data_IF_529243502450
#
_entry.id   IF_529243502450
#
_cell.length_a   1.000
_cell.length_b   1.000
_cell.length_c   1.000
_cell.angle_alpha   90.00
_cell.angle_beta   90.00
_cell.angle_gamma   90.00
#
_symmetry.space_group_name_H-M   'P 1'
#
loop_
_entity.id
_entity.type
_entity.pdbx_description
1 polymer ?
#
# COMPACT_ATOMS: atom_id res chain seq x y z
N UNK A 1 -19.27 -19.40 -16.66
CA UNK A 1 -18.82 -18.38 -17.37
C UNK A 1 -17.60 -19.00 -17.66
N UNK A 2 -17.67 -18.53 -19.25
CA UNK A 2 -16.44 -18.58 -20.57
C UNK A 2 -15.01 -17.93 -19.59
N UNK A 3 -13.90 -19.05 -19.85
CA UNK A 3 -12.69 -18.74 -19.22
C UNK A 3 -12.28 -17.37 -19.55
N UNK A 4 -12.80 -16.77 -21.15
CA UNK A 4 -12.24 -15.41 -21.25
C UNK A 4 -13.00 -14.25 -20.51
N UNK A 5 -14.22 -14.33 -19.87
CA UNK A 5 -15.10 -13.79 -18.78
C UNK A 5 -14.25 -13.40 -17.72
N UNK A 6 -14.43 -14.37 -17.23
CA UNK A 6 -13.52 -14.33 -16.05
C UNK A 6 -12.14 -13.74 -15.75
N UNK A 7 -11.48 -14.07 -16.76
CA UNK A 7 -10.33 -13.05 -16.73
C UNK A 7 -10.04 -11.87 -17.10
N UNK A 8 -11.34 -11.17 -17.98
CA UNK A 8 -11.54 -9.90 -18.33
C UNK A 8 -12.05 -9.23 -17.08
N UNK A 9 -12.94 -10.10 -16.44
CA UNK A 9 -13.29 -9.70 -14.90
C UNK A 9 -12.25 -9.31 -13.59
N UNK A 10 -11.49 -10.51 -13.80
CA UNK A 10 -10.22 -10.36 -13.19
C UNK A 10 -9.19 -9.25 -13.55
N UNK A 11 -8.77 -8.55 -14.38
CA UNK A 11 -8.17 -7.91 -15.26
C UNK A 11 -8.78 -6.94 -14.76
N UNK A 12 -10.32 -6.26 -14.98
CA UNK A 12 -10.87 -5.24 -14.81
C UNK A 12 -10.87 -4.75 -12.74
N UNK A 13 -10.87 -5.74 -12.19
CA UNK A 13 -10.99 -5.63 -10.84
C UNK A 13 -9.48 -4.84 -10.50
N UNK A 14 -8.37 -6.06 -10.93
CA UNK A 14 -6.86 -5.64 -10.67
C UNK A 14 -6.26 -4.46 -11.07
N UNK A 15 -7.28 -3.49 -12.09
CA UNK A 15 -7.20 -2.20 -12.68
C UNK A 15 -7.20 -1.31 -11.36
N UNK A 16 -8.60 -1.55 -10.80
CA UNK A 16 -9.22 -1.17 -9.84
C UNK A 16 -8.06 -1.02 -8.53
N UNK A 17 -7.76 -1.80 -8.23
CA UNK A 17 -6.75 -2.32 -7.10
C UNK A 17 -5.41 -1.41 -7.42
N UNK A 18 -4.75 -1.47 -8.58
CA UNK A 18 -3.73 -0.86 -9.23
C UNK A 18 -3.81 0.88 -9.01
N UNK A 19 -4.87 1.20 -9.59
CA UNK A 19 -5.31 2.57 -9.21
C UNK A 19 -5.66 3.32 -8.33
N UNK A 20 -5.72 2.77 -7.73
CA UNK A 20 -6.24 3.14 -6.41
C UNK A 20 -4.53 3.07 -5.31
N UNK A 21 -3.91 1.68 -5.90
CA UNK A 21 -2.76 2.19 -5.22
C UNK A 21 -1.04 3.11 -5.65
N UNK A 22 -1.74 3.38 -7.19
CA UNK A 22 -0.87 4.51 -7.73
C UNK A 22 -1.42 5.94 -7.16
N UNK A 23 -2.70 6.05 -6.90
CA UNK A 23 -3.08 7.60 -6.56
C UNK A 23 -3.17 7.77 -5.44
N UNK A 24 -3.43 6.72 -4.22
CA UNK A 24 -2.97 6.94 -2.89
C UNK A 24 -2.24 6.41 -2.01
N UNK A 25 -1.26 5.60 -2.51
CA UNK A 25 -0.43 4.96 -1.54
C UNK A 25 1.05 5.69 -2.52
N UNK A 26 1.13 5.94 -3.89
CA UNK A 26 2.10 6.04 -4.18
C UNK A 26 2.27 7.26 -4.33
N UNK A 27 0.78 8.44 -5.00
CA UNK A 27 1.27 9.97 -5.60
C UNK A 27 0.94 10.86 -4.29
N UNK A 28 -0.03 9.96 -3.60
CA UNK A 28 -0.59 10.69 -2.40
C UNK A 28 0.68 10.89 -1.07
N UNK A 29 0.42 9.58 -0.76
CA UNK A 29 1.12 8.88 0.28
C UNK A 29 2.84 9.30 0.10
N UNK A 30 3.45 8.51 -0.48
CA UNK A 30 4.78 8.37 -1.01
C UNK A 30 5.56 9.46 -1.30
N UNK A 31 4.63 10.45 -2.54
CA UNK A 31 5.58 11.44 -3.32
C UNK A 31 4.99 13.03 -2.67
N UNK A 32 3.42 13.01 -2.48
CA UNK A 32 3.33 14.72 -1.60
C UNK A 32 3.32 13.94 -0.27
N UNK A 33 3.12 13.63 0.29
CA UNK A 33 3.30 13.89 2.06
C UNK A 33 4.60 12.96 2.18
N UNK A 34 5.15 12.46 2.06
CA UNK A 34 6.62 12.17 1.93
C UNK A 34 7.54 13.23 1.38
N UNK A 35 7.27 13.81 0.62
CA UNK A 35 8.17 15.01 0.31
C UNK A 35 7.45 15.76 1.10
N UNK A 36 6.45 16.21 1.59
CA UNK A 36 6.15 17.53 2.44
C UNK A 36 6.44 17.22 4.10
N UNK A 37 6.63 15.80 4.54
CA UNK A 37 6.85 15.68 6.40
C UNK A 37 8.31 15.30 6.21
N UNK A 38 8.67 14.16 5.08
CA UNK A 38 9.92 13.35 5.62
C UNK A 38 11.19 14.80 5.39
N UNK A 39 12.06 15.29 6.33
CA UNK A 39 13.48 15.90 5.95
C UNK A 39 14.36 15.48 4.98
N UNK A 40 14.72 14.27 4.96
CA UNK A 40 15.62 13.57 4.24
C UNK A 40 14.98 13.51 2.74
N UNK A 41 13.78 12.88 2.44
CA UNK A 41 13.70 13.02 1.15
C UNK A 41 13.20 14.38 0.40
N UNK A 42 13.29 15.42 0.98
CA UNK A 42 13.41 16.76 0.62
C UNK A 42 15.09 17.14 0.27
N UNK A 43 15.91 17.03 1.26
CA UNK A 43 17.48 16.83 0.96
C UNK A 43 17.39 16.15 -0.04
N UNK A 44 17.45 14.92 -0.66
CA UNK A 44 17.66 14.27 -1.63
C UNK A 44 17.00 14.68 -2.96
N UNK A 45 16.05 15.52 -2.68
CA UNK A 45 14.99 15.85 -3.96
C UNK A 45 15.80 17.35 -4.26
N UNK A 46 16.47 18.06 -3.28
CA UNK A 46 17.52 19.32 -3.68
C UNK A 46 18.29 18.95 -4.15
N UNK A 47 18.99 17.82 -3.48
CA UNK A 47 20.95 17.52 -4.32
C UNK A 47 20.97 17.08 -5.89
N UNK A 48 19.51 15.91 -5.75
CA UNK A 48 19.63 15.15 -6.71
C UNK A 48 18.03 15.45 -8.18
N UNK A 49 17.65 16.25 -7.42
CA UNK A 49 16.52 17.32 -8.30
C UNK A 49 15.38 16.29 -8.29
N UNK A 50 14.13 17.15 -8.16
CA UNK A 50 12.58 16.60 -7.63
C UNK A 50 11.87 15.40 -8.71
N UNK A 51 12.54 15.52 -9.98
CA UNK A 51 12.26 14.98 -11.25
C UNK A 51 12.98 13.30 -10.89
N UNK A 52 14.29 13.40 -10.60
CA UNK A 52 14.80 11.88 -10.14
C UNK A 52 13.93 11.20 -8.85
N UNK A 53 14.50 11.84 -7.94
CA UNK A 53 13.51 11.70 -7.09
C UNK A 53 11.92 10.87 -6.74
N UNK A 54 11.19 11.58 -7.84
CA UNK A 54 9.88 11.21 -8.66
C UNK A 54 9.51 10.21 -9.01
N UNK A 55 10.95 9.94 -9.44
CA UNK A 55 10.50 8.69 -10.95
C UNK A 55 11.26 7.39 -9.91
N UNK A 56 12.42 7.69 -8.84
CA UNK A 56 12.65 6.41 -8.25
C UNK A 56 11.72 5.79 -7.50
N UNK A 57 11.08 6.99 -6.74
CA UNK A 57 10.29 6.53 -5.56
C UNK A 57 8.56 6.17 -6.71
N UNK A 58 8.99 6.72 -7.78
CA UNK A 58 7.19 5.99 -8.18
C UNK A 58 7.33 4.70 -8.60
N UNK A 59 8.54 4.47 -8.97
CA UNK A 59 8.87 3.22 -9.55
C UNK A 59 8.84 1.82 -8.73
N UNK A 60 9.75 1.99 -7.59
CA UNK A 60 10.14 1.23 -6.54
C UNK A 60 8.63 1.05 -5.91
N UNK A 61 8.06 1.98 -5.73
CA UNK A 61 6.53 1.68 -5.03
C UNK A 61 5.66 1.37 -5.64
N UNK A 62 5.66 1.44 -7.24
CA UNK A 62 4.83 1.07 -7.47
C UNK A 62 4.59 -0.61 -8.06
N UNK A 63 5.74 -0.80 -8.73
CA UNK A 63 6.48 -2.02 -8.07
C UNK A 63 6.11 -3.19 -7.31
N UNK A 64 5.94 -2.16 -5.72
CA UNK A 64 5.68 -3.08 -4.86
C UNK A 64 4.24 -3.21 -4.43
N UNK A 65 3.67 -2.03 -4.86
CA UNK A 65 2.33 -2.14 -4.91
C UNK A 65 1.66 -2.96 -5.69
N UNK A 66 2.08 -2.75 -7.09
CA UNK A 66 1.59 -3.77 -7.94
C UNK A 66 1.56 -5.50 -7.61
N UNK A 67 2.17 -5.64 -7.22
CA UNK A 67 2.71 -7.28 -6.88
C UNK A 67 1.63 -7.04 -5.28
N UNK A 68 1.53 -6.44 -4.71
CA UNK A 68 0.83 -6.29 -3.26
C UNK A 68 -0.30 -6.35 -3.45
N UNK A 69 -0.76 -5.46 -4.52
CA UNK A 69 -2.87 -5.17 -4.84
C UNK A 69 -2.93 -6.56 -6.02
N UNK A 70 -2.07 -7.54 -6.45
CA UNK A 70 -2.04 -8.58 -7.29
C UNK A 70 -2.72 -9.57 -6.72
N UNK A 71 -2.17 -9.82 -5.19
CA UNK A 71 -2.75 -10.88 -4.62
C UNK A 71 -3.66 -10.62 -3.94
N UNK A 72 -4.26 -8.78 -3.68
CA UNK A 72 -5.37 -8.77 -2.98
C UNK A 72 -6.60 -8.89 -3.70
N UNK A 73 -6.33 -8.11 -5.33
CA UNK A 73 -7.55 -8.34 -6.65
C UNK A 73 -7.77 -10.07 -6.75
N UNK A 74 -7.12 -10.93 -6.32
CA UNK A 74 -6.80 -12.10 -6.52
C UNK A 74 -7.82 -12.87 -5.82
N UNK A 75 -7.27 -12.65 -4.13
CA UNK A 75 -8.70 -13.01 -2.95
C UNK A 75 -9.71 -12.47 -3.10
N UNK A 76 -9.73 -11.08 -3.59
CA UNK A 76 -11.06 -10.69 -3.90
C UNK A 76 -12.29 -10.93 -5.27
N UNK A 77 -11.50 -11.34 -6.35
CA UNK A 77 -12.01 -12.19 -7.34
C UNK A 77 -12.64 -13.45 -7.04
N UNK A 78 -11.67 -14.34 -6.15
CA UNK A 78 -12.00 -15.47 -5.75
C UNK A 78 -13.15 -15.72 -4.69
N UNK A 79 -12.99 -14.94 -3.55
CA UNK A 79 -13.87 -15.16 -2.44
C UNK A 79 -14.84 -13.77 -2.44
N UNK A 80 -14.67 -12.73 -2.89
CA UNK A 80 -15.78 -11.30 -3.31
C UNK A 80 -15.84 -11.07 -1.68
N UNK A 81 -14.81 -10.94 -0.70
CA UNK A 81 -15.19 -10.34 0.45
C UNK A 81 -15.21 -8.97 0.70
N UNK A 82 -16.18 -8.70 1.61
CA UNK A 82 -16.57 -7.50 2.20
C UNK A 82 -15.41 -6.57 2.50
N UNK A 83 -15.43 -5.46 2.01
CA UNK A 83 -14.57 -4.29 2.55
C UNK A 83 -13.61 -4.24 3.51
N UNK A 84 -14.76 -4.28 4.27
CA UNK A 84 -14.08 -4.52 5.67
C UNK A 84 -12.68 -5.84 6.07
N UNK A 85 -13.61 -7.04 5.66
CA UNK A 85 -12.58 -8.12 5.57
C UNK A 85 -11.36 -8.26 4.75
N UNK A 86 -11.11 -7.51 3.76
CA UNK A 86 -10.29 -7.09 2.60
C UNK A 86 -9.12 -6.43 3.23
N UNK A 87 -9.70 -4.90 4.06
CA UNK A 87 -8.92 -4.44 4.78
C UNK A 87 -8.33 -5.06 5.87
N UNK A 88 -8.89 -6.20 6.78
CA UNK A 88 -8.54 -6.64 7.55
C UNK A 88 -7.89 -7.32 7.54
N UNK A 89 -7.53 -8.58 6.36
CA UNK A 89 -6.56 -9.04 5.75
C UNK A 89 -5.32 -8.82 5.00
N UNK A 90 -5.76 -7.41 3.94
CA UNK A 90 -4.17 -6.34 4.10
C UNK A 90 -3.80 -5.35 5.23
N UNK A 91 -4.34 -5.73 6.36
CA UNK A 91 -3.51 -4.87 7.76
C UNK A 91 -2.70 -6.06 8.13
N UNK A 92 -3.28 -7.51 8.46
CA UNK A 92 -2.41 -8.56 8.67
C UNK A 92 -1.34 -8.39 7.63
N UNK A 93 -1.63 -8.98 6.13
CA UNK A 93 -0.68 -9.12 5.34
C UNK A 93 0.81 -7.59 5.18
N UNK A 94 0.17 -6.21 5.62
CA UNK A 94 1.16 -5.23 5.76
C UNK A 94 2.02 -5.62 7.17
N UNK A 95 1.36 -5.45 8.23
CA UNK A 95 2.11 -6.01 9.30
C UNK A 95 3.10 -6.42 9.21
N UNK A 96 2.53 -8.17 8.54
CA UNK A 96 3.67 -9.06 8.08
C UNK A 96 4.95 -8.58 7.22
N UNK A 97 4.36 -7.61 6.45
CA UNK A 97 5.73 -6.99 5.62
C UNK A 97 6.65 -6.22 6.33
N UNK A 98 5.57 -5.30 6.91
CA UNK A 98 6.71 -3.98 7.95
C UNK A 98 7.95 -5.21 9.08
N UNK A 99 6.65 -5.76 9.36
CA UNK A 99 7.96 -6.70 10.42
C UNK A 99 8.38 -8.32 10.43
N UNK A 100 8.42 -8.55 8.96
CA UNK A 100 9.62 -9.01 8.31
C UNK A 100 10.67 -7.96 7.80
N UNK A 101 11.82 -8.62 7.89
CA UNK A 101 13.28 -8.05 7.13
C UNK A 101 13.21 -7.20 5.44
N UNK A 102 11.76 -7.84 4.80
CA UNK A 102 11.83 -7.36 3.31
C UNK A 102 11.40 -6.00 2.99
N UNK A 103 11.50 -5.26 4.37
CA UNK A 103 10.72 -3.70 4.31
C UNK A 103 12.06 -3.27 5.33
N UNK A 104 12.61 -3.70 6.17
CA UNK A 104 13.75 -3.36 6.38
C UNK A 104 14.89 -3.90 6.29
N UNK A 105 15.86 -5.07 5.48
CA UNK A 105 16.57 -5.72 5.32
C UNK A 105 17.65 -4.78 4.47
N UNK A 106 17.07 -3.49 3.61
CA UNK A 106 18.45 -2.66 2.90
C UNK A 106 18.60 -1.66 3.83
N UNK A 107 17.85 -1.02 4.74
CA UNK A 107 18.26 -0.03 5.45
C UNK A 107 19.15 -0.66 6.43
N UNK A 108 20.02 0.64 6.37
CA UNK A 108 21.46 0.63 7.29
C UNK A 108 20.52 1.71 8.53
N UNK A 109 20.88 1.49 9.77
CA UNK A 109 20.51 1.96 11.19
C UNK A 109 20.57 3.56 10.96
N UNK A 110 20.59 4.52 9.81
CA UNK A 110 20.49 5.76 10.06
C UNK A 110 18.74 6.04 9.92
N UNK A 111 18.18 7.05 11.09
CA UNK A 111 17.06 7.26 11.39
C UNK A 111 16.13 7.53 10.72
N UNK A 112 16.51 7.44 8.87
CA UNK A 112 15.29 7.63 8.23
C UNK A 112 14.59 7.08 7.72
N UNK A 113 14.81 6.17 8.37
CA UNK A 113 13.90 4.74 7.64
C UNK A 113 12.46 4.87 8.31
N UNK A 114 11.45 5.33 7.88
CA UNK A 114 9.98 5.53 8.30
C UNK A 114 9.35 4.30 9.38
N UNK A 115 9.94 3.20 9.60
CA UNK A 115 10.07 2.23 10.47
C UNK A 115 10.26 2.16 11.99
N UNK A 116 10.85 3.76 12.24
CA UNK A 116 11.39 3.89 14.13
C UNK A 116 10.51 2.68 14.94
N UNK A 117 9.52 3.18 14.70
CA UNK A 117 8.16 2.70 15.41
C UNK A 117 7.70 1.46 15.20
N UNK A 118 8.62 0.66 14.08
CA UNK A 118 9.25 -1.34 14.53
C UNK A 118 9.96 -1.61 14.83
N UNK A 119 11.03 -0.71 15.56
CA UNK A 119 12.06 -1.01 15.90
C UNK A 119 11.52 -0.59 17.52
N UNK A 120 11.13 0.37 17.88
CA UNK A 120 10.06 0.62 19.08
C UNK A 120 9.19 -0.63 19.64
N UNK A 121 8.82 -1.30 18.89
CA UNK A 121 8.46 -2.96 19.18
C UNK A 121 9.31 -4.08 19.37
N UNK A 122 10.47 -4.04 18.85
CA UNK A 122 11.46 -5.37 18.79
C UNK A 122 12.12 -4.28 20.23
N UNK A 123 12.45 -3.32 20.52
CA UNK A 123 12.97 -3.04 22.26
C UNK A 123 12.10 -2.79 22.83
N UNK A 124 10.77 -2.76 23.25
CA UNK A 124 10.07 -3.20 23.67
C UNK A 124 10.05 -1.72 24.68
N UNK A 125 10.18 -0.63 23.69
CA UNK A 125 9.94 0.70 23.70
C UNK A 125 8.88 1.65 23.79
N UNK A 126 7.95 1.29 24.27
CA UNK A 126 6.34 2.12 23.86
C UNK A 126 6.44 3.52 24.37
N UNK A 127 7.26 3.97 23.32
CA UNK A 127 7.46 5.68 23.47
C UNK A 127 5.60 5.72 21.87
N UNK A 128 5.14 7.20 22.78
CA UNK A 128 4.25 7.65 22.17
C UNK A 128 4.25 7.58 20.35
N UNK A 129 5.65 7.79 20.02
CA UNK A 129 5.94 7.28 18.44
C UNK A 129 5.40 6.06 18.11
N UNK A 130 5.70 5.29 19.11
CA UNK A 130 5.53 4.09 18.52
C UNK A 130 4.29 3.12 18.50
N UNK A 131 3.48 4.32 19.53
CA UNK A 131 2.06 4.36 19.31
C UNK A 131 1.76 4.63 18.02
N UNK A 132 1.75 6.05 17.97
CA UNK A 132 1.20 6.52 16.54
C UNK A 132 1.49 6.36 15.16
N UNK A 133 2.78 5.52 15.12
CA UNK A 133 3.72 5.13 14.24
C UNK A 133 2.75 3.46 13.51
N UNK A 134 2.20 3.00 14.54
CA UNK A 134 1.39 1.73 14.57
C UNK A 134 0.67 2.03 13.87
N UNK A 135 -0.37 3.06 14.53
CA UNK A 135 -1.75 3.54 14.52
C UNK A 135 -1.99 3.93 12.80
N UNK A 136 -0.68 4.86 12.17
CA UNK A 136 -0.87 5.53 10.98
C UNK A 136 -0.59 4.04 10.23
N UNK A 137 0.42 3.06 10.51
CA UNK A 137 0.64 1.85 9.43
C UNK A 137 -0.43 1.31 9.40
N UNK A 138 -1.69 1.11 10.61
CA UNK A 138 -2.92 0.09 10.36
C UNK A 138 -3.49 1.23 9.83
N UNK A 139 -3.91 1.94 9.80
CA UNK A 139 -4.56 3.06 8.84
C UNK A 139 -4.40 2.80 7.30
N UNK A 140 -3.29 2.97 7.04
CA UNK A 140 -2.75 2.63 5.71
C UNK A 140 -2.78 1.40 4.84
N UNK A 141 -2.10 0.60 5.52
CA UNK A 141 -2.23 -0.90 5.01
C UNK A 141 -3.96 -1.40 5.17
N UNK A 142 -5.03 -1.41 6.07
CA UNK A 142 -6.29 -1.24 5.71
C UNK A 142 -6.91 -1.15 4.84
N UNK A 143 -6.29 0.40 4.33
CA UNK A 143 -7.43 1.15 3.36
C UNK A 143 -6.76 0.94 1.96
N UNK A 144 -5.70 -0.04 1.74
CA UNK A 144 -4.81 -0.36 0.59
C UNK A 144 -5.54 -1.71 0.07
N UNK A 145 -6.54 -2.37 1.02
CA UNK A 145 -7.38 -3.13 0.00
C UNK A 145 -8.91 -3.29 0.35
N UNK A 146 -9.11 -1.94 0.96
CA UNK A 146 -10.72 -1.67 1.96
C UNK A 146 -11.47 -1.20 0.93
N UNK A 147 -10.34 0.28 0.52
CA UNK A 147 -10.57 1.56 -0.57
C UNK A 147 -11.00 0.49 -1.96
N UNK A 148 -9.96 0.07 -2.91
CA UNK A 148 -10.76 -0.68 -4.21
C UNK A 148 -11.72 -1.55 -3.71
N UNK A 149 -12.18 -2.23 -2.71
CA UNK A 149 -13.18 -3.03 -2.70
C UNK A 149 -14.07 -2.21 -2.67
N UNK A 150 -14.12 -1.29 -1.97
CA UNK A 150 -15.29 -0.59 -1.73
C UNK A 150 -15.87 0.16 -2.91
N UNK A 151 -14.93 0.67 -3.41
CA UNK A 151 -15.45 1.30 -4.81
C UNK A 151 -16.08 0.10 -6.12
N UNK A 152 -15.41 -0.98 -6.09
CA UNK A 152 -15.93 -2.00 -6.60
C UNK A 152 -17.40 -2.77 -6.45
N UNK A 153 -17.36 -1.94 -4.69
CA UNK A 153 -18.91 -2.89 -4.16
C UNK A 153 -19.60 -1.98 -4.62
N UNK A 154 -19.53 -0.76 -4.43
CA UNK A 154 -20.52 0.65 -4.62
C UNK A 154 -20.59 1.21 -5.79
N UNK A 155 -19.80 0.93 -6.66
CA UNK A 155 -19.27 1.86 -8.40
C UNK A 155 -20.00 0.74 -9.16
N UNK A 156 -19.16 -0.55 -8.92
CA UNK A 156 -19.07 -1.48 -9.88
C UNK A 156 -19.75 -2.98 -9.99
N UNK A 157 -20.45 -3.11 -8.61
CA UNK A 157 -21.00 -4.19 -9.00
C UNK A 157 -22.66 -4.55 -9.23
N UNK A 158 -23.03 -3.78 -9.84
CA UNK A 158 -24.11 -3.36 -10.88
C UNK A 158 -23.60 -4.11 -11.99
N UNK A 159 -22.43 -3.29 -12.93
CA UNK A 159 -21.65 -3.82 -13.63
C UNK A 159 -21.42 -5.06 -14.46
N UNK A 160 -20.38 -5.68 -13.12
CA UNK A 160 -20.23 -6.75 -12.94
C UNK A 160 -20.47 -8.17 -13.20
N UNK A 161 -21.79 -8.00 -12.51
CA UNK A 161 -23.19 -9.39 -13.25
C UNK A 161 -23.37 -9.41 -14.71
N UNK A 162 -23.71 -8.58 -15.30
CA UNK A 162 -24.19 -8.37 -16.79
C UNK A 162 -23.50 -8.88 -17.79
N UNK A 163 -21.86 -8.05 -17.42
CA UNK A 163 -20.86 -8.47 -18.46
C UNK A 163 -20.28 -9.75 -18.27
#
# INVERSE_FOLDING_TARGET
>A
MTKKRSFIRFLKTYAVFWLFAIAVSVLFLEIVVGFLLVPERREYATEHGASDYSSTVFFGTAMFYGIFNFFGALIFHLKRFRPKRMGLLSLIAGFILEFSRVLQGGIQESEGSGAIWVQGWYNLNLSGETIMGTLISAAYWFVAWAGPTYIIYKFLSKGLEST
#
